data_IF_699880727420
#
_entry.id   IF_699880727420
#
_cell.length_a   1.000
_cell.length_b   1.000
_cell.length_c   1.000
_cell.angle_alpha   90.00
_cell.angle_beta   90.00
_cell.angle_gamma   90.00
#
_symmetry.space_group_name_H-M   'P 1'
#
loop_
_entity.id
_entity.type
_entity.pdbx_description
1 polymer ?
#
# COMPACT_ATOMS: atom_id res chain seq x y z
N UNK A 1 9.85 13.83 0.52
CA UNK A 1 8.73 13.55 1.97
C UNK A 1 7.22 13.62 1.11
N UNK A 2 7.10 11.96 0.59
CA UNK A 2 5.73 12.21 -0.40
C UNK A 2 4.52 12.47 0.16
N UNK A 3 3.54 13.00 0.08
CA UNK A 3 2.51 13.94 0.86
C UNK A 3 0.99 12.82 0.39
N UNK A 4 0.78 12.19 -0.23
CA UNK A 4 0.09 11.29 -0.45
C UNK A 4 0.13 9.94 -0.78
N UNK A 5 -0.71 8.96 0.18
CA UNK A 5 -0.99 8.01 0.53
C UNK A 5 -2.09 7.46 -0.16
N UNK A 6 -2.75 6.20 -0.34
CA UNK A 6 -3.98 6.18 -1.16
C UNK A 6 -3.57 4.20 -0.67
N UNK A 7 -4.36 3.97 -0.11
CA UNK A 7 -4.79 2.50 1.24
C UNK A 7 -6.22 1.82 -0.16
N UNK A 8 -5.67 0.51 -1.33
CA UNK A 8 -6.58 -0.29 -1.75
C UNK A 8 -7.55 -1.13 -1.00
N UNK A 9 -8.27 -0.55 -0.90
CA UNK A 9 -9.60 -1.35 -1.25
C UNK A 9 -9.82 -2.70 -1.92
N UNK A 10 -10.71 -4.00 -1.96
CA UNK A 10 -11.58 -4.89 -2.38
C UNK A 10 -11.63 -4.25 -4.06
N UNK A 11 -11.16 -4.71 -5.04
CA UNK A 11 -10.97 -4.87 -6.72
C UNK A 11 -9.91 -3.61 -7.01
N UNK A 12 -9.33 -3.16 -5.51
CA UNK A 12 -7.81 -2.30 -6.05
C UNK A 12 -6.58 -2.23 -5.32
N UNK A 13 -5.76 -3.80 -6.10
CA UNK A 13 -4.96 -4.50 -5.57
C UNK A 13 -3.14 -3.36 -6.12
N UNK A 14 -3.79 -2.87 -7.19
CA UNK A 14 -2.90 -2.00 -8.07
C UNK A 14 -3.12 -1.33 -8.59
N UNK A 15 -2.87 -0.11 -8.22
CA UNK A 15 -2.50 1.24 -9.49
C UNK A 15 -2.37 1.59 -10.88
N UNK A 16 -3.01 0.78 -11.31
CA UNK A 16 -2.47 0.62 -12.92
C UNK A 16 -1.76 2.05 -13.39
N UNK A 17 -2.03 3.01 -13.28
CA UNK A 17 -1.39 4.28 -14.07
C UNK A 17 -0.25 4.61 -12.74
N UNK A 18 0.13 3.91 -11.83
CA UNK A 18 1.32 4.55 -11.26
C UNK A 18 2.46 3.91 -11.60
N UNK A 19 3.29 4.77 -12.02
CA UNK A 19 5.01 4.51 -12.50
C UNK A 19 5.72 4.24 -10.84
N UNK A 20 5.79 2.67 -10.87
CA UNK A 20 6.53 2.64 -9.40
C UNK A 20 7.55 2.64 -9.50
N UNK A 21 8.48 3.45 -8.49
CA UNK A 21 9.83 3.74 -8.58
C UNK A 21 10.35 2.71 -7.29
N UNK A 22 9.81 2.51 -6.43
CA UNK A 22 10.26 0.93 -5.36
C UNK A 22 9.34 0.82 -4.84
N UNK A 23 9.80 -0.45 -3.85
CA UNK A 23 8.99 -1.03 -2.95
C UNK A 23 9.78 -0.83 -1.97
N UNK A 24 9.52 -0.66 -0.67
CA UNK A 24 9.75 -0.94 0.54
C UNK A 24 8.62 -1.75 1.73
N UNK A 25 9.79 -2.43 1.90
CA UNK A 25 9.43 -3.40 3.20
C UNK A 25 9.80 -2.71 4.75
N UNK A 26 8.52 -2.57 5.25
CA UNK A 26 8.71 -1.27 6.62
C UNK A 26 8.39 -2.18 7.97
N UNK A 27 8.62 -2.57 8.74
CA UNK A 27 8.77 -2.65 9.97
C UNK A 27 7.82 -1.78 11.42
N UNK A 28 7.11 -1.79 11.86
CA UNK A 28 5.92 -0.67 12.53
C UNK A 28 6.21 -1.58 14.23
N UNK A 29 6.33 -0.65 14.67
CA UNK A 29 5.97 -1.10 16.63
C UNK A 29 4.49 -1.99 16.79
N UNK A 30 3.51 -1.72 15.91
CA UNK A 30 2.13 -2.44 15.80
C UNK A 30 2.72 -3.77 15.18
N UNK A 31 3.92 -3.98 14.65
CA UNK A 31 3.97 -5.00 13.97
C UNK A 31 3.78 -4.88 11.61
N UNK A 32 3.82 -5.72 11.28
CA UNK A 32 3.83 -6.43 9.91
C UNK A 32 2.51 -5.21 8.77
N UNK A 33 2.42 -4.25 8.04
CA UNK A 33 1.32 -4.10 7.45
C UNK A 33 0.68 -4.38 6.50
N UNK A 34 -0.32 -4.70 5.72
CA UNK A 34 -0.66 -5.63 4.94
C UNK A 34 -0.36 -6.01 3.75
N UNK A 35 1.37 -5.11 3.52
CA UNK A 35 2.13 -5.84 2.44
C UNK A 35 3.16 -4.93 2.19
N UNK A 36 3.95 -4.48 1.64
CA UNK A 36 5.18 -3.60 0.79
C UNK A 36 4.55 -2.39 0.61
N UNK A 37 4.98 -1.50 0.83
CA UNK A 37 4.32 0.05 0.88
C UNK A 37 4.73 0.19 -1.07
N UNK A 38 4.77 0.53 -2.07
CA UNK A 38 4.53 0.61 -3.53
C UNK A 38 4.39 2.21 -3.64
N UNK A 39 5.92 2.95 -3.30
CA UNK A 39 6.17 3.98 -4.28
C UNK A 39 6.14 4.46 -5.52
N UNK A 40 5.82 5.58 -6.06
CA UNK A 40 5.75 5.57 -7.51
C UNK A 40 5.04 7.55 -7.67
N UNK A 41 5.00 7.41 -9.09
CA UNK A 41 4.44 8.82 -9.33
C UNK A 41 2.95 8.45 -10.16
N UNK A 42 2.42 9.62 -9.82
CA UNK A 42 0.70 9.06 -10.52
C UNK A 42 0.52 10.68 -10.84
N UNK A 43 0.43 11.10 -12.31
CA UNK A 43 0.40 11.85 -13.18
C UNK A 43 1.05 13.11 -12.32
N UNK A 44 2.40 12.43 -12.53
CA UNK A 44 3.95 13.23 -11.60
C UNK A 44 3.59 13.73 -10.60
N UNK A 45 3.09 13.45 -9.78
CA UNK A 45 2.93 13.40 -8.51
C UNK A 45 3.15 12.08 -7.56
N UNK A 46 4.14 12.20 -6.62
CA UNK A 46 4.89 10.99 -5.74
C UNK A 46 3.35 10.20 -4.69
N UNK A 47 3.24 9.24 -4.58
CA UNK A 47 2.15 8.72 -4.21
C UNK A 47 3.14 7.16 -3.46
N UNK A 48 2.33 6.83 -2.32
CA UNK A 48 2.60 5.81 -1.61
C UNK A 48 1.51 4.96 -2.29
N UNK A 49 1.25 3.77 -2.36
CA UNK A 49 0.36 2.80 -2.42
C UNK A 49 0.36 1.62 -1.25
N UNK A 50 -0.88 0.89 -0.69
CA UNK A 50 -0.84 -0.10 -0.02
C UNK A 50 -1.93 -0.78 -0.08
N UNK A 51 -1.86 -2.23 -0.53
CA UNK A 51 -3.43 -2.97 -0.60
C UNK A 51 -3.82 -3.40 0.85
N UNK A 52 -5.09 -2.64 1.49
CA UNK A 52 -5.49 -3.32 2.29
C UNK A 52 -5.56 -4.37 2.77
N UNK A 53 -6.06 -5.11 2.01
CA UNK A 53 -6.41 -6.90 1.70
C UNK A 53 -4.89 -7.46 1.56
N UNK A 54 -3.83 -6.95 1.06
CA UNK A 54 -2.14 -7.30 0.60
C UNK A 54 -2.39 -7.26 -1.18
N UNK A 55 -1.44 -7.43 -1.70
CA UNK A 55 -1.54 -7.55 -3.07
C UNK A 55 -2.07 -9.15 -3.25
N UNK A 56 -2.37 -10.38 -2.71
CA UNK A 56 -3.03 -11.09 -3.55
C UNK A 56 -4.46 -11.50 -2.45
N UNK A 57 -5.15 -10.38 -2.21
CA UNK A 57 -6.40 -10.36 -1.28
C UNK A 57 -6.76 -11.47 -0.46
N UNK A 58 -5.78 -12.14 0.28
CA UNK A 58 -5.78 -12.65 1.57
C UNK A 58 -6.02 -12.51 3.24
N UNK A 59 -5.96 -11.08 3.29
CA UNK A 59 -6.15 -10.69 4.64
C UNK A 59 -7.52 -10.65 4.72
N UNK A 60 -8.38 -11.03 5.59
CA UNK A 60 -9.85 -10.43 5.50
C UNK A 60 -9.81 -9.37 6.09
N UNK A 61 -11.15 -8.76 6.31
CA UNK A 61 -11.37 -7.61 7.02
C UNK A 61 -10.92 -7.53 8.61
N UNK A 62 -11.38 -8.10 9.04
CA UNK A 62 -10.94 -8.28 10.85
C UNK A 62 -9.66 -8.30 10.58
N UNK A 63 -8.74 -9.39 9.80
CA UNK A 63 -7.22 -9.41 10.55
C UNK A 63 -6.71 -8.29 9.58
N UNK A 64 -7.02 -7.14 9.18
CA UNK A 64 -6.05 -6.08 9.02
C UNK A 64 -5.78 -5.51 10.06
N UNK A 65 -4.21 -5.46 10.17
CA UNK A 65 -3.44 -4.47 11.08
C UNK A 65 -3.46 -2.90 10.89
N UNK A 66 -4.82 -2.51 11.29
CA UNK A 66 -4.65 -0.90 10.85
C UNK A 66 -4.01 -0.20 11.40
N UNK A 67 -3.05 -0.61 12.76
CA UNK A 67 -2.42 0.14 13.62
C UNK A 67 -0.86 0.40 12.75
N UNK A 68 -0.55 -0.71 11.66
CA UNK A 68 0.74 -1.29 11.33
C UNK A 68 1.00 -0.07 9.92
#
# INVERSE_FOLDING_TARGET
MCRLAIIGGTGLTRLAPLEITRREVVHTPYGEPSGPLTHGLLNGVEVVFLPRHGYAHRIPPHMVNYRA
#
